data_IF_390170451357
#
_entry.id   IF_390170451357
#
_cell.length_a   1.000
_cell.length_b   1.000
_cell.length_c   1.000
_cell.angle_alpha   90.00
_cell.angle_beta   90.00
_cell.angle_gamma   90.00
#
_symmetry.space_group_name_H-M   'P 1'
#
loop_
_entity.id
_entity.type
_entity.pdbx_description
1 polymer ?
#
# COMPACT_ATOMS: atom_id res chain seq x y z
N UNK A 1 8.45 -4.02 10.96
CA UNK A 1 7.77 -2.58 9.94
C UNK A 1 8.76 -2.00 8.88
N UNK A 2 9.73 -1.74 9.63
CA UNK A 2 10.89 -1.21 8.98
C UNK A 2 11.69 -1.82 7.56
N UNK A 3 11.46 -3.27 8.28
CA UNK A 3 12.12 -3.96 7.04
C UNK A 3 11.31 -4.14 6.09
N UNK A 4 9.81 -3.81 6.23
CA UNK A 4 8.68 -4.15 5.31
C UNK A 4 8.93 -2.63 4.46
N UNK A 5 8.90 -2.17 4.54
CA UNK A 5 9.15 -0.52 4.44
C UNK A 5 10.47 -0.35 3.09
N UNK A 6 11.16 -1.21 4.16
CA UNK A 6 12.51 -0.71 3.09
C UNK A 6 12.30 -1.99 1.67
N UNK A 7 12.23 -3.02 1.69
CA UNK A 7 11.66 -4.00 0.83
C UNK A 7 10.87 -3.38 -0.28
N UNK A 8 9.70 -2.51 0.07
CA UNK A 8 9.23 -2.05 -0.81
C UNK A 8 9.63 -0.75 -1.58
N UNK A 9 10.06 -0.14 -0.83
CA UNK A 9 11.03 0.79 -1.47
C UNK A 9 12.33 0.74 -2.39
N UNK A 10 12.54 -0.72 -1.78
CA UNK A 10 13.76 -1.02 -2.64
C UNK A 10 13.22 -1.89 -4.13
N UNK A 11 12.28 -2.32 -4.08
CA UNK A 11 11.34 -2.74 -4.78
C UNK A 11 10.66 -1.87 -6.20
N UNK A 12 10.65 -0.65 -5.55
CA UNK A 12 9.99 0.18 -6.02
C UNK A 12 8.27 0.11 -6.99
N UNK A 13 7.99 -1.13 -7.49
CA UNK A 13 6.50 -1.07 -8.00
C UNK A 13 6.56 -2.23 -6.70
N UNK A 14 5.20 -2.81 -6.50
CA UNK A 14 4.14 -3.27 -5.53
C UNK A 14 2.88 -4.03 -7.01
N UNK A 15 2.03 -5.09 -6.15
CA UNK A 15 1.21 -5.36 -7.30
C UNK A 15 0.06 -5.17 -5.69
N UNK A 16 -1.30 -4.78 -5.79
CA UNK A 16 -2.13 -4.66 -4.77
C UNK A 16 -3.11 -5.04 -5.46
N UNK A 17 -3.91 -6.00 -4.73
CA UNK A 17 -4.87 -6.55 -4.96
C UNK A 17 -6.11 -6.34 -3.93
N UNK A 18 -7.25 -5.99 -4.98
CA UNK A 18 -8.42 -5.97 -4.32
C UNK A 18 -9.85 -6.69 -4.67
N UNK A 19 -10.76 -6.72 -4.07
CA UNK A 19 -12.36 -7.55 -4.61
C UNK A 19 -12.89 -6.85 -5.22
N UNK A 20 -13.41 -6.94 -6.33
CA UNK A 20 -14.36 -6.17 -6.80
C UNK A 20 -15.60 -7.44 -7.05
N UNK A 21 -16.89 -7.73 -5.61
CA UNK A 21 -17.80 -8.52 -5.81
C UNK A 21 -17.05 -9.79 -5.31
N UNK A 22 -17.29 -10.89 -6.48
CA UNK A 22 -16.31 -12.17 -6.84
C UNK A 22 -15.33 -11.93 -7.55
N UNK A 23 -14.58 -10.77 -8.13
CA UNK A 23 -13.55 -10.69 -9.34
C UNK A 23 -12.50 -10.05 -8.61
N UNK A 24 -11.47 -10.93 -8.49
CA UNK A 24 -10.51 -10.46 -7.88
C UNK A 24 -10.10 -8.94 -8.82
N UNK A 25 -8.98 -8.11 -8.53
CA UNK A 25 -8.28 -7.15 -8.95
C UNK A 25 -6.93 -6.86 -8.72
N UNK A 26 -6.06 -6.71 -9.69
CA UNK A 26 -4.43 -6.12 -9.34
C UNK A 26 -4.03 -5.25 -9.94
N UNK A 27 -3.20 -4.43 -9.69
CA UNK A 27 -3.05 -3.13 -10.42
C UNK A 27 -1.26 -3.02 -9.54
N UNK A 28 -0.66 -2.14 -10.46
CA UNK A 28 0.86 -1.73 -9.83
C UNK A 28 0.43 -0.63 -9.46
N UNK A 29 1.25 -0.45 -7.72
CA UNK A 29 1.50 0.70 -7.36
C UNK A 29 2.88 0.67 -7.32
N UNK A 30 3.42 1.96 -6.53
CA UNK A 30 4.79 2.37 -6.29
C UNK A 30 5.05 3.43 -5.12
N UNK A 31 4.01 3.78 -4.51
CA UNK A 31 4.08 4.38 -2.70
C UNK A 31 3.64 3.41 -1.82
N UNK A 32 4.80 3.94 -0.62
CA UNK A 32 4.99 3.40 0.71
C UNK A 32 5.40 4.60 1.20
N UNK A 33 5.04 4.83 2.47
CA UNK A 33 5.26 6.01 3.87
C UNK A 33 5.25 4.96 4.84
N UNK A 34 6.46 5.42 5.67
CA UNK A 34 6.05 5.23 7.12
C UNK A 34 5.39 6.69 7.90
N UNK A 35 4.49 6.09 8.21
CA UNK A 35 4.20 7.81 8.91
C UNK A 35 3.32 7.41 10.69
N UNK A 36 3.65 7.62 11.52
CA UNK A 36 3.03 7.71 12.82
C UNK A 36 2.74 6.23 13.06
N UNK A 37 3.74 5.38 12.98
CA UNK A 37 3.84 3.75 13.11
C UNK A 37 3.03 3.11 12.61
N UNK A 38 2.86 3.71 11.46
CA UNK A 38 1.60 3.10 9.84
C UNK A 38 2.00 3.07 8.83
N UNK A 39 2.03 1.62 7.98
CA UNK A 39 2.71 1.65 6.86
C UNK A 39 1.50 2.09 5.48
N UNK A 40 1.77 3.36 5.14
CA UNK A 40 1.06 3.88 4.36
C UNK A 40 0.75 3.54 2.80
N UNK A 41 -0.14 3.77 1.75
CA UNK A 41 0.04 4.01 0.09
C UNK A 41 -0.91 4.84 -0.66
N UNK A 42 -0.66 5.13 -1.51
CA UNK A 42 -1.53 6.14 -1.82
C UNK A 42 -1.98 5.93 -3.58
N UNK A 43 -3.63 6.66 -3.55
CA UNK A 43 -4.16 6.26 -4.24
C UNK A 43 -5.11 7.84 -4.61
N UNK A 44 -6.08 7.93 -5.77
CA UNK A 44 -6.91 8.58 -5.89
C UNK A 44 -8.62 8.30 -5.57
N UNK A 45 -9.16 9.23 -5.08
CA UNK A 45 -10.77 8.79 -4.73
C UNK A 45 -11.54 8.44 -5.89
N UNK A 46 -10.71 9.05 -7.07
CA UNK A 46 -11.62 8.59 -8.72
C UNK A 46 -11.55 7.70 -9.05
N UNK A 47 -10.02 6.44 -8.48
CA UNK A 47 -9.75 5.22 -9.32
C UNK A 47 -10.94 4.20 -8.63
N UNK A 48 -10.70 3.01 -9.58
CA UNK A 48 -11.51 2.04 -9.16
C UNK A 48 -11.25 0.94 -7.69
N UNK A 49 -9.89 1.50 -7.99
CA UNK A 49 -9.22 0.81 -6.64
C UNK A 49 -9.60 1.45 -5.54
N UNK A 50 -9.80 2.84 -5.14
CA UNK A 50 -10.79 3.02 -3.88
C UNK A 50 -12.26 2.87 -3.76
N UNK A 51 -13.25 2.84 -5.23
CA UNK A 51 -14.07 2.49 -4.64
C UNK A 51 -14.30 1.06 -3.91
N UNK A 52 -13.39 -0.29 -4.78
CA UNK A 52 -13.21 -1.28 -4.34
C UNK A 52 -12.95 -1.38 -3.37
N UNK A 53 -12.16 -0.80 -2.58
CA UNK A 53 -11.82 -0.72 -1.08
C UNK A 53 -12.43 0.27 -0.01
N UNK A 54 -13.53 0.92 -0.50
CA UNK A 54 -15.00 1.11 0.23
C UNK A 54 -15.94 -0.10 0.25
N UNK A 55 -15.91 -0.61 -0.75
CA UNK A 55 -16.67 -1.76 -0.70
C UNK A 55 -16.42 -2.94 0.05
N UNK A 56 -15.33 -3.18 0.23
CA UNK A 56 -14.44 -4.62 1.15
C UNK A 56 -13.29 -3.89 0.74
N UNK A 57 -12.52 -3.62 2.32
CA UNK A 57 -11.05 -3.12 2.46
C UNK A 57 -10.50 -4.16 2.86
N UNK A 58 -10.45 -5.11 2.06
CA UNK A 58 -9.82 -6.47 2.43
C UNK A 58 -8.55 -6.62 1.40
N UNK A 59 -7.12 -6.31 1.31
CA UNK A 59 -6.39 -6.20 0.56
C UNK A 59 -5.05 -6.91 0.80
N UNK A 60 -4.54 -7.48 -0.41
CA UNK A 60 -3.01 -8.02 -0.59
C UNK A 60 -1.80 -7.42 -1.48
N UNK A 61 -1.14 -6.86 -1.65
CA UNK A 61 0.13 -6.62 -2.17
C UNK A 61 1.16 -7.39 -2.33
N UNK A 62 1.72 -8.15 -3.32
CA UNK A 62 3.32 -8.94 -3.50
C UNK A 62 3.73 -7.78 -3.91
N UNK A 63 5.27 -7.95 -3.84
CA UNK A 63 6.36 -7.37 -4.35
C UNK A 63 7.44 -8.40 -4.25
N UNK A 64 8.19 -8.49 -5.72
CA UNK A 64 9.25 -9.22 -5.93
C UNK A 64 10.53 -8.49 -5.87
N UNK A 65 12.00 -9.11 -5.35
CA UNK A 65 13.13 -8.68 -5.62
C UNK A 65 14.42 -9.67 -5.29
N UNK A 66 15.35 -9.70 -5.91
CA UNK A 66 16.16 -10.74 -5.62
C UNK A 66 16.03 -11.95 -5.09
N UNK A 67 14.79 -12.99 -5.77
CA UNK A 67 14.70 -14.02 -5.55
C UNK A 67 13.58 -14.40 -4.32
N UNK A 68 13.29 -12.73 -3.42
CA UNK A 68 12.53 -13.19 -2.37
C UNK A 68 11.32 -12.34 -2.57
N UNK A 69 10.06 -12.90 -2.27
CA UNK A 69 9.01 -12.19 -2.40
C UNK A 69 8.67 -11.59 -0.84
N UNK A 70 7.74 -10.55 -0.87
CA UNK A 70 6.87 -10.26 0.14
C UNK A 70 5.52 -9.99 -0.19
N UNK A 71 4.46 -10.44 0.76
CA UNK A 71 3.42 -10.58 0.55
C UNK A 71 2.56 -10.05 1.64
N UNK A 72 1.83 -8.94 2.23
CA UNK A 72 1.34 -8.24 3.40
C UNK A 72 -0.42 -8.31 2.67
N UNK A 73 -0.89 -9.13 3.78
CA UNK A 73 -2.44 -9.03 3.79
C UNK A 73 -3.53 -8.84 4.37
N UNK A 74 -4.09 -7.85 4.49
CA UNK A 74 -4.77 -6.68 5.77
C UNK A 74 -5.98 -5.95 5.60
N UNK A 75 -6.54 -5.20 6.08
CA UNK A 75 -7.54 -4.35 5.71
C UNK A 75 -6.66 -2.88 5.70
N UNK A 76 -7.23 -2.27 4.26
CA UNK A 76 -6.66 -0.89 4.59
C UNK A 76 -7.50 0.45 4.73
N UNK A 77 -7.17 1.10 5.69
CA UNK A 77 -8.23 2.10 6.18
C UNK A 77 -7.69 3.70 5.71
N UNK A 78 -8.38 4.27 5.33
CA UNK A 78 -8.39 5.58 4.81
C UNK A 78 -7.95 6.73 6.32
N UNK A 79 -7.08 7.39 5.79
CA UNK A 79 -6.72 8.46 7.13
C UNK A 79 -7.44 10.02 6.04
N UNK A 80 -8.14 10.48 6.43
CA UNK A 80 -8.75 11.81 5.87
C UNK A 80 -8.07 12.63 6.65
N UNK A 81 -7.05 12.68 6.86
CA UNK A 81 -6.20 13.68 7.78
C UNK A 81 -5.11 14.64 6.44
N UNK A 82 -5.14 15.95 6.53
CA UNK A 82 -4.59 16.62 5.81
C UNK A 82 -3.17 16.43 6.00
N UNK A 83 -2.48 16.22 7.10
CA UNK A 83 -1.20 15.71 7.67
C UNK A 83 -0.78 14.55 6.62
N UNK A 84 -1.40 13.65 6.70
CA UNK A 84 -1.31 12.25 6.80
C UNK A 84 -1.20 11.94 4.68
N UNK A 85 -1.78 13.08 4.30
CA UNK A 85 -2.13 13.13 3.05
C UNK A 85 -0.87 13.94 2.68
N UNK A 86 -0.17 15.54 3.39
CA UNK A 86 0.74 16.05 2.90
C UNK A 86 1.94 15.17 3.30
N UNK A 87 2.44 14.42 3.88
CA UNK A 87 3.48 13.83 4.26
C UNK A 87 3.51 12.51 3.21
N UNK A 88 2.62 12.22 2.91
CA UNK A 88 3.10 11.26 1.23
C UNK A 88 3.21 12.29 0.49
N UNK A 89 2.75 13.49 0.42
CA UNK A 89 3.01 13.94 -1.43
C UNK A 89 4.30 14.72 -0.83
N UNK A 90 4.96 14.80 0.28
CA UNK A 90 6.04 15.33 0.30
C UNK A 90 7.35 14.30 0.32
N UNK A 91 6.72 13.01 0.46
CA UNK A 91 7.63 12.15 0.49
C UNK A 91 7.95 11.75 -1.20
N UNK A 92 6.87 12.10 -2.13
CA UNK A 92 7.12 11.76 -2.98
C UNK A 92 6.48 12.84 -3.96
N UNK A 93 7.41 13.97 -3.85
CA UNK A 93 7.10 15.49 -5.06
C UNK A 93 6.53 15.22 -6.19
N UNK A 94 7.50 13.93 -7.13
CA UNK A 94 6.58 13.75 -8.45
C UNK A 94 4.79 13.87 -8.10
N UNK A 95 4.16 13.49 -7.34
CA UNK A 95 3.25 13.26 -7.46
C UNK A 95 1.95 14.42 -7.95
N UNK A 96 2.98 15.47 -7.00
CA UNK A 96 1.91 17.02 -7.07
C UNK A 96 1.73 17.32 -8.72
N UNK A 97 2.53 16.55 -9.38
CA UNK A 97 1.72 16.91 -10.88
C UNK A 97 0.39 16.83 -11.48
N UNK A 98 -0.12 15.59 -10.29
CA UNK A 98 -1.46 15.35 -10.62
C UNK A 98 -2.18 15.42 -9.25
N UNK A 99 -1.82 15.16 -7.81
CA UNK A 99 -2.59 15.26 -6.75
C UNK A 99 -1.75 16.69 -6.34
N UNK A 100 -2.79 17.11 -5.25
CA UNK A 100 -2.78 17.94 -4.42
C UNK A 100 -3.27 17.41 -3.01
N UNK A 101 -2.91 18.14 -1.69
CA UNK A 101 -3.46 17.47 -0.22
C UNK A 101 -4.73 18.02 -0.69
N UNK A 102 -5.14 19.00 -0.72
CA UNK A 102 -6.64 19.79 -0.86
C UNK A 102 -7.54 19.38 -2.24
N UNK A 103 -7.30 18.29 -2.82
CA UNK A 103 -7.72 18.16 -4.11
C UNK A 103 -8.98 17.18 -4.41
N UNK A 104 -9.22 16.93 -2.83
CA UNK A 104 -10.66 16.40 -3.08
C UNK A 104 -10.53 14.79 -3.19
N UNK A 105 -9.16 14.56 -4.18
CA UNK A 105 -9.51 12.98 -4.75
C UNK A 105 -8.16 12.34 -4.53
N UNK A 106 -7.07 13.01 -3.46
CA UNK A 106 -5.76 12.33 -3.21
C UNK A 106 -6.43 11.76 -1.78
N UNK A 107 -5.83 10.33 -1.67
CA UNK A 107 -6.47 9.31 -0.73
C UNK A 107 -5.15 8.26 -0.05
N UNK A 108 -4.94 8.87 0.77
CA UNK A 108 -4.01 7.45 1.80
C UNK A 108 -4.81 6.98 2.45
N UNK A 109 -4.23 5.75 2.93
CA UNK A 109 -4.47 4.61 3.24
C UNK A 109 -3.09 3.62 4.22
N UNK A 110 -3.42 3.19 5.54
CA UNK A 110 -2.80 2.50 5.91
C UNK A 110 -3.15 1.10 6.33
N UNK A 111 -2.29 0.06 6.29
CA UNK A 111 -2.44 -1.79 6.27
C UNK A 111 -3.09 -1.30 8.24
N UNK A 112 -3.49 -2.23 8.12
CA UNK A 112 -4.35 -2.74 9.76
C UNK A 112 -4.66 -4.24 9.77
N UNK A 113 -4.35 -4.28 11.23
CA UNK A 113 -4.43 -5.65 11.51
C UNK A 113 -3.50 -7.01 10.34
N UNK A 114 -2.63 -6.85 9.58
CA UNK A 114 -1.68 -6.80 8.86
C UNK A 114 -0.73 -8.12 8.71
N UNK A 115 -0.52 -8.90 7.72
CA UNK A 115 0.21 -10.20 7.97
C UNK A 115 1.26 -9.90 6.48
N UNK A 116 2.37 -9.97 7.22
CA UNK A 116 3.67 -9.45 5.70
C UNK A 116 4.29 -10.97 5.84
N UNK A 117 4.55 -11.70 4.99
CA UNK A 117 5.59 -12.92 4.37
C UNK A 117 6.41 -12.58 3.96
N UNK A 118 7.80 -12.76 4.14
CA UNK A 118 8.77 -12.57 3.05
C UNK A 118 9.00 -14.28 2.78
N UNK A 119 9.23 -14.78 1.33
CA UNK A 119 9.27 -15.80 1.03
C UNK A 119 10.17 -15.87 -0.05
N UNK A 120 10.72 -16.79 -0.39
CA UNK A 120 11.86 -17.60 -1.21
C UNK A 120 11.51 -19.08 -1.72
N UNK A 121 12.48 -19.27 -2.38
CA UNK A 121 12.46 -20.81 -3.08
C UNK A 121 13.26 -21.59 -2.13
N UNK A 122 14.73 -20.73 -1.01
CA UNK A 122 15.55 -21.75 -0.36
C UNK A 122 15.20 -21.71 1.16
N UNK A 123 14.93 -20.56 1.45
CA UNK A 123 14.47 -20.61 3.07
C UNK A 123 12.69 -20.44 3.41
N UNK A 124 12.63 -21.03 5.16
CA UNK A 124 11.68 -20.90 5.21
C UNK A 124 11.14 -19.77 5.49
N UNK A 125 9.73 -19.17 5.67
CA UNK A 125 9.08 -17.95 5.22
C UNK A 125 9.93 -17.35 6.40
N UNK A 126 9.62 -15.82 6.77
CA UNK A 126 9.44 -14.87 7.68
C UNK A 126 8.18 -14.11 7.31
N UNK A 127 7.30 -14.31 9.30
CA UNK A 127 6.06 -13.68 9.30
C UNK A 127 6.21 -12.70 10.13
N UNK A 128 5.69 -11.43 10.15
CA UNK A 128 5.44 -10.43 10.77
C UNK A 128 4.17 -9.69 10.67
N UNK A 129 3.53 -9.36 11.68
CA UNK A 129 1.93 -8.61 12.14
C UNK A 129 2.44 -7.41 12.49
N UNK A 130 1.55 -6.62 12.07
CA UNK A 130 1.41 -5.04 12.27
C UNK A 130 0.10 -4.65 11.92
#
# INVERSE_FOLDING_TARGET
MQKVYDFLKKAGTYYLATADGDQPRVRPFGTVLLYEGRLYIQTGKKKDVSHQLAANPKAELCAFQDGTWLRIAGTLVEDDRYEARKSMLDAYPELRAMYDENDGNTQVLYFKDAVATFSSFTAAPEVMMF
#
